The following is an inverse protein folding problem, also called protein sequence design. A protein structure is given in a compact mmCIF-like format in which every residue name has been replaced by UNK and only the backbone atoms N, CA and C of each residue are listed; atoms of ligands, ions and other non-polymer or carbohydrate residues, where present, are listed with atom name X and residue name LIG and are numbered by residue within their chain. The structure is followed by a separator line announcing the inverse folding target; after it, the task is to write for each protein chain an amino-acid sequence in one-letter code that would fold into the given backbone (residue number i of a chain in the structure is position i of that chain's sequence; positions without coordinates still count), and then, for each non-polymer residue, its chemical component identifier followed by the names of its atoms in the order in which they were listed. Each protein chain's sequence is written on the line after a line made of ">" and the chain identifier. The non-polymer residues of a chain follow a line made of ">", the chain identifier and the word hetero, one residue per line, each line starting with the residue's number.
data_IF_220932156461
#
_entry.id   IF_220932156461
#
_cell.length_a   1.000
_cell.length_b   1.000
_cell.length_c   1.000
_cell.angle_alpha   90.00
_cell.angle_beta   90.00
_cell.angle_gamma   90.00
#
_symmetry.space_group_name_H-M   'P 1'
#
loop_
_entity.id
_entity.type
_entity.pdbx_description
1 polymer ?
#
# COMPACT_ATOMS: atom_id res chain seq x y z
N UNK A 1 0.38 -15.95 15.18
CA UNK A 1 -1.05 -16.59 15.13
C UNK A 1 -0.74 -18.20 15.24
N UNK A 2 -0.74 -18.93 14.18
CA UNK A 2 -0.50 -20.73 14.50
C UNK A 2 -0.12 -20.86 15.70
N UNK A 3 1.22 -20.27 15.75
CA UNK A 3 2.24 -20.97 17.12
C UNK A 3 1.92 -20.48 18.13
N UNK A 4 1.26 -18.98 18.55
CA UNK A 4 0.33 -18.67 19.67
C UNK A 4 -0.45 -19.40 20.62
N UNK A 5 -1.10 -20.32 19.26
CA UNK A 5 -2.57 -20.56 19.70
C UNK A 5 -2.36 -22.09 19.63
N UNK A 6 -0.81 -23.11 19.55
CA UNK A 6 -0.89 -24.51 19.72
C UNK A 6 -0.51 -24.89 19.06
N UNK A 7 -1.05 -24.76 17.56
CA UNK A 7 -1.30 -25.52 16.06
C UNK A 7 -0.14 -25.83 15.52
N UNK A 8 1.26 -24.60 15.50
CA UNK A 8 2.44 -24.78 15.27
C UNK A 8 3.82 -25.09 16.41
N UNK A 9 3.85 -26.46 15.66
CA UNK A 9 5.19 -26.44 16.46
C UNK A 9 6.74 -26.04 16.95
N UNK A 10 7.31 -25.70 18.17
CA UNK A 10 8.30 -24.92 17.90
C UNK A 10 9.36 -24.95 16.54
N UNK A 11 10.19 -26.12 16.51
CA UNK A 11 10.36 -26.42 15.01
C UNK A 11 10.49 -25.87 13.94
N UNK A 12 8.75 -26.03 13.63
CA UNK A 12 8.47 -25.72 12.66
C UNK A 12 8.55 -23.99 12.70
N UNK A 13 7.91 -23.01 13.56
CA UNK A 13 8.62 -21.64 13.74
C UNK A 13 9.60 -21.18 13.89
N UNK A 14 10.51 -22.52 14.12
CA UNK A 14 12.02 -21.51 13.98
C UNK A 14 12.33 -21.39 12.85
N UNK A 15 12.13 -22.75 11.83
CA UNK A 15 12.35 -23.27 10.38
C UNK A 15 11.90 -21.82 10.04
N UNK A 16 10.22 -21.40 9.98
CA UNK A 16 10.21 -19.93 9.66
C UNK A 16 10.70 -19.44 9.92
N UNK A 17 11.13 -18.81 10.88
CA UNK A 17 11.71 -17.39 11.71
C UNK A 17 12.79 -16.89 10.92
N UNK A 18 13.70 -18.32 10.91
CA UNK A 18 15.31 -18.64 9.76
C UNK A 18 14.55 -18.25 8.69
N UNK A 19 13.86 -18.70 7.66
CA UNK A 19 13.59 -18.49 6.16
C UNK A 19 13.12 -16.58 5.81
N UNK A 20 12.70 -16.80 6.71
CA UNK A 20 11.65 -15.25 6.98
C UNK A 20 13.33 -14.23 6.92
N UNK A 21 14.10 -14.49 7.95
CA UNK A 21 15.22 -13.87 8.37
C UNK A 21 16.23 -13.83 6.85
N UNK A 22 16.87 -15.35 6.04
CA UNK A 22 17.05 -14.86 5.27
C UNK A 22 16.81 -14.43 4.04
N UNK A 23 15.53 -14.43 4.05
CA UNK A 23 14.50 -13.49 2.75
C UNK A 23 14.86 -12.35 2.55
N UNK A 24 15.20 -11.63 4.06
CA UNK A 24 14.96 -10.29 4.71
C UNK A 24 16.72 -9.77 4.41
N UNK A 25 17.62 -10.81 4.78
CA UNK A 25 18.77 -10.13 4.70
C UNK A 25 19.32 -9.80 3.12
N UNK A 26 18.38 -11.09 2.47
CA UNK A 26 18.84 -10.98 0.48
C UNK A 26 18.56 -9.78 -0.19
N UNK A 27 17.65 -9.45 0.44
CA UNK A 27 16.51 -8.59 -0.29
C UNK A 27 17.40 -7.13 0.37
N UNK A 28 17.78 -6.94 1.78
CA UNK A 28 18.52 -6.07 1.86
C UNK A 28 20.13 -6.06 1.11
N UNK A 29 20.74 -7.17 0.90
CA UNK A 29 22.00 -7.32 0.03
C UNK A 29 21.70 -6.34 -1.18
N UNK A 30 20.99 -7.30 -1.82
CA UNK A 30 20.16 -6.61 -3.25
C UNK A 30 20.16 -5.21 -3.75
N UNK A 31 19.34 -4.35 -1.92
CA UNK A 31 19.18 -3.26 -2.38
C UNK A 31 20.55 -2.24 -2.62
N UNK A 32 21.87 -3.09 -1.82
CA UNK A 32 22.94 -2.30 -1.52
C UNK A 32 24.07 -3.05 -2.31
N UNK A 33 23.40 -3.06 -3.46
CA UNK A 33 24.54 -3.36 -4.73
C UNK A 33 24.30 -2.63 -5.94
N UNK A 34 24.90 -1.70 -6.78
CA UNK A 34 24.45 -0.90 -7.64
C UNK A 34 24.90 -1.67 -8.66
N UNK A 35 23.50 -0.94 -9.85
CA UNK A 35 24.44 -1.68 -11.12
C UNK A 35 24.68 -0.77 -12.54
N UNK A 36 25.36 -0.83 -13.12
CA UNK A 36 25.53 0.14 -14.21
C UNK A 36 25.77 -0.47 -15.36
N UNK A 37 25.10 0.18 -16.48
CA UNK A 37 25.56 -0.65 -18.37
C UNK A 37 26.50 -0.88 -18.70
N UNK A 38 27.54 -0.30 -18.37
CA UNK A 38 29.09 0.09 -19.26
C UNK A 38 29.69 -0.66 -18.21
N UNK A 39 29.46 -1.01 -16.37
CA UNK A 39 30.48 -1.61 -15.98
C UNK A 39 30.54 -3.10 -15.57
N UNK A 40 28.59 -3.60 -16.18
CA UNK A 40 28.09 -4.67 -15.79
C UNK A 40 26.68 -5.32 -17.38
N UNK A 41 27.83 -5.26 -18.33
CA UNK A 41 27.73 -4.71 -19.69
C UNK A 41 26.32 -6.20 -19.66
N UNK A 42 27.24 -7.27 -19.57
CA UNK A 42 26.12 -8.91 -19.62
C UNK A 42 24.77 -8.41 -19.17
N UNK A 43 25.16 -8.18 -17.81
CA UNK A 43 23.81 -8.26 -17.05
C UNK A 43 22.91 -7.53 -18.08
N UNK A 44 23.21 -5.80 -18.00
CA UNK A 44 22.59 -5.08 -18.85
C UNK A 44 22.03 -5.45 -20.28
N UNK A 45 22.80 -6.11 -20.78
CA UNK A 45 22.56 -6.15 -21.99
C UNK A 45 21.21 -7.39 -21.91
N UNK A 46 20.96 -8.44 -20.98
CA UNK A 46 20.27 -9.37 -21.11
C UNK A 46 18.51 -8.98 -20.39
N UNK A 47 18.96 -7.67 -19.46
CA UNK A 47 18.08 -7.18 -19.00
C UNK A 47 17.26 -6.40 -20.05
N UNK A 48 17.95 -5.33 -20.65
CA UNK A 48 17.04 -4.83 -21.57
C UNK A 48 16.73 -5.85 -22.87
N UNK A 49 17.18 -6.90 -22.79
CA UNK A 49 16.05 -7.62 -24.10
C UNK A 49 14.96 -7.95 -23.12
N UNK A 50 15.23 -8.67 -22.16
CA UNK A 50 14.04 -9.13 -21.57
C UNK A 50 12.86 -7.75 -20.90
N UNK A 51 13.45 -6.78 -20.43
CA UNK A 51 12.30 -5.41 -20.45
C UNK A 51 12.04 -4.64 -21.38
N UNK A 52 12.98 -4.96 -22.67
CA UNK A 52 13.11 -3.28 -23.37
C UNK A 52 13.15 -2.03 -22.69
N UNK A 53 13.84 -1.84 -21.58
CA UNK A 53 14.60 -1.15 -20.82
C UNK A 53 16.01 -0.70 -19.93
N UNK A 54 16.28 0.39 -20.83
CA UNK A 54 17.61 0.59 -20.22
C UNK A 54 18.28 0.70 -18.99
N UNK A 55 19.40 0.49 -18.90
CA UNK A 55 19.86 0.29 -17.39
C UNK A 55 21.33 1.95 -17.81
N UNK A 56 20.83 2.68 -16.98
CA UNK A 56 21.50 3.50 -16.92
C UNK A 56 23.05 3.36 -16.41
N UNK A 57 23.69 4.17 -17.44
CA UNK A 57 25.39 4.05 -17.11
C UNK A 57 25.54 4.75 -16.25
N UNK A 58 27.04 4.94 -15.48
CA UNK A 58 27.34 4.89 -14.55
C UNK A 58 27.54 7.07 -14.65
N UNK A 59 28.14 7.32 -15.86
CA UNK A 59 27.99 8.39 -16.58
C UNK A 59 26.70 9.61 -16.75
N UNK A 60 25.56 9.00 -17.08
CA UNK A 60 24.57 9.23 -17.07
C UNK A 60 23.17 9.04 -15.99
N UNK A 61 23.75 8.76 -15.30
CA UNK A 61 22.73 8.27 -13.62
C UNK A 61 23.43 7.47 -12.42
N UNK A 62 22.79 7.55 -11.47
CA UNK A 62 23.10 7.05 -10.51
C UNK A 62 22.68 5.66 -10.61
N UNK A 63 22.66 4.95 -11.71
CA UNK A 63 22.38 3.75 -11.62
C UNK A 63 21.21 2.74 -11.17
N UNK A 64 20.93 1.44 -11.27
CA UNK A 64 20.01 1.10 -10.60
C UNK A 64 20.70 -0.28 -9.69
N UNK A 65 19.86 -0.05 -8.54
CA UNK A 65 20.03 -1.02 -7.31
C UNK A 65 19.37 -2.36 -8.08
N UNK A 66 20.43 -3.96 -7.56
CA UNK A 66 20.17 -5.16 -8.42
C UNK A 66 18.25 -4.96 -8.08
N UNK A 67 17.69 -5.08 -6.61
CA UNK A 67 16.44 -4.92 -6.31
C UNK A 67 15.33 -4.22 -7.03
N UNK A 68 16.00 -2.83 -7.72
CA UNK A 68 15.35 -2.34 -8.72
C UNK A 68 14.93 -3.16 -10.02
N UNK A 69 16.03 -3.94 -10.33
CA UNK A 69 16.19 -4.47 -11.49
C UNK A 69 15.12 -5.69 -11.30
N UNK A 70 15.13 -6.47 -10.21
CA UNK A 70 14.24 -7.74 -10.04
C UNK A 70 12.92 -7.23 -9.94
N UNK A 71 12.99 -6.05 -9.41
CA UNK A 71 11.28 -5.48 -9.76
C UNK A 71 10.77 -5.00 -11.22
N UNK A 72 11.56 -5.38 -11.94
CA UNK A 72 11.15 -5.45 -13.82
C UNK A 72 10.47 -6.42 -13.93
N UNK A 73 9.46 -6.41 -14.94
CA UNK A 73 8.97 -7.65 -15.47
C UNK A 73 10.05 -8.41 -16.13
N UNK A 74 9.94 -9.55 -16.19
CA UNK A 74 10.87 -10.99 -16.86
C UNK A 74 11.87 -10.71 -15.82
N UNK A 75 12.53 -10.05 -15.08
CA UNK A 75 13.97 -10.41 -14.49
C UNK A 75 13.49 -11.25 -13.16
N UNK A 76 14.59 -12.13 -12.99
CA UNK A 76 14.13 -13.06 -11.97
C UNK A 76 15.46 -13.53 -11.67
N UNK A 77 15.23 -13.92 -10.10
CA UNK A 77 16.56 -13.92 -8.98
C UNK A 77 17.59 -14.81 -10.18
N UNK A 78 17.29 -15.98 -10.43
CA UNK A 78 18.15 -16.84 -11.18
C UNK A 78 19.06 -16.05 -12.39
N UNK A 79 18.59 -14.90 -13.22
CA UNK A 79 18.58 -14.03 -14.08
C UNK A 79 20.64 -13.20 -13.33
N UNK A 80 19.86 -12.71 -12.37
CA UNK A 80 21.11 -11.82 -11.61
C UNK A 80 21.70 -13.27 -10.85
N UNK A 81 21.16 -14.36 -10.55
CA UNK A 81 22.71 -14.75 -9.80
C UNK A 81 23.63 -15.57 -11.37
N UNK A 82 23.29 -15.77 -12.40
CA UNK A 82 23.71 -16.09 -14.04
C UNK A 82 24.76 -15.72 -14.11
N UNK A 83 24.79 -14.34 -13.86
CA UNK A 83 25.75 -13.08 -13.89
C UNK A 83 26.59 -12.76 -12.31
N UNK A 84 26.61 -13.72 -11.72
CA UNK A 84 27.43 -13.47 -10.38
C UNK A 84 26.49 -12.87 -9.62
N UNK A 85 25.68 -12.27 -9.40
CA UNK A 85 24.95 -11.53 -8.40
C UNK A 85 24.09 -12.30 -7.20
N UNK A 86 24.35 -13.71 -7.23
CA UNK A 86 23.62 -14.62 -6.63
C UNK A 86 24.24 -14.00 -5.15
N UNK A 87 23.50 -14.89 -3.98
CA UNK A 87 23.83 -14.60 -2.29
C UNK A 87 25.20 -15.50 -2.27
N UNK A 88 26.48 -14.75 -1.08
CA UNK A 88 27.37 -15.88 -0.87
C UNK A 88 27.29 -17.46 0.01
N UNK A 89 25.39 -17.15 0.65
CA UNK A 89 25.12 -18.76 0.72
C UNK A 89 23.96 -19.14 -0.26
N UNK A 90 24.06 -20.34 -0.48
CA UNK A 90 22.88 -21.24 -1.27
C UNK A 90 21.66 -20.72 -0.37
N UNK A 91 20.97 -19.98 -1.14
CA UNK A 91 19.51 -19.31 -0.73
C UNK A 91 18.61 -21.29 -1.47
N UNK A 92 18.18 -21.78 -0.99
CA UNK A 92 16.65 -22.45 -1.45
C UNK A 92 16.32 -21.77 -2.84
N UNK A 93 15.88 -22.80 -3.43
CA UNK A 93 14.26 -22.32 -4.53
C UNK A 93 13.67 -21.93 -3.87
N UNK A 94 13.24 -22.22 -3.10
CA UNK A 94 11.88 -21.63 -2.18
C UNK A 94 11.94 -19.73 -1.48
N UNK A 95 13.39 -19.76 -1.12
CA UNK A 95 13.87 -18.22 -0.60
C UNK A 95 14.24 -17.59 -1.56
N UNK A 96 14.59 -18.05 -2.97
CA UNK A 96 14.78 -16.98 -3.82
C UNK A 96 13.62 -16.46 -4.75
N UNK A 97 12.64 -17.65 -4.84
CA UNK A 97 11.53 -17.04 -5.42
C UNK A 97 10.10 -16.10 -4.39
N UNK A 98 10.79 -16.66 -2.97
CA UNK A 98 10.29 -16.21 -1.89
C UNK A 98 11.15 -14.32 -2.15
N UNK A 99 12.10 -14.26 -2.27
CA UNK A 99 12.78 -12.96 -2.15
C UNK A 99 12.29 -12.32 -3.58
N UNK A 100 12.36 -12.53 -4.22
CA UNK A 100 11.26 -12.55 -6.35
C UNK A 100 9.86 -11.68 -6.39
N UNK A 101 9.41 -12.66 -4.89
CA UNK A 101 7.90 -12.11 -5.33
C UNK A 101 7.90 -10.55 -4.20
N UNK A 102 8.55 -11.33 -3.21
CA UNK A 102 8.60 -9.51 -1.83
C UNK A 102 8.79 -8.56 -3.13
N UNK A 103 10.09 -8.46 -3.48
CA UNK A 103 10.68 -7.32 -4.47
C UNK A 103 9.18 -7.18 -5.44
N UNK A 104 8.74 -7.72 -6.06
CA UNK A 104 8.01 -7.49 -7.58
C UNK A 104 6.73 -7.31 -6.67
N UNK A 105 6.15 -7.52 -5.61
CA UNK A 105 4.81 -7.10 -5.11
C UNK A 105 5.12 -6.04 -3.78
N UNK A 106 5.81 -5.92 -3.49
CA UNK A 106 6.20 -4.54 -2.38
C UNK A 106 5.04 -3.50 -2.76
N UNK A 107 5.37 -2.95 -4.21
CA UNK A 107 4.97 -1.44 -4.57
C UNK A 107 3.11 -1.77 -4.66
N UNK A 108 2.81 -2.63 -4.75
CA UNK A 108 1.38 -3.02 -4.91
C UNK A 108 0.75 -3.27 -3.09
N UNK A 109 1.65 -3.70 -2.38
CA UNK A 109 1.34 -3.81 -1.36
C UNK A 109 1.01 -3.06 -0.35
N UNK A 110 1.88 -2.04 -0.76
CA UNK A 110 1.76 -0.70 -0.55
C UNK A 110 0.76 0.14 -0.79
N UNK A 111 0.94 -0.01 -1.76
CA UNK A 111 -0.60 0.43 -2.45
C UNK A 111 -1.98 0.34 -1.89
N UNK A 112 -2.16 -0.84 -1.85
CA UNK A 112 -3.11 -1.67 -1.16
C UNK A 112 -3.24 -0.96 0.37
N UNK A 113 -1.76 -1.13 0.88
CA UNK A 113 -2.21 -0.98 2.45
C UNK A 113 -2.55 0.87 2.81
N UNK A 114 -2.04 1.32 1.74
CA UNK A 114 -2.30 2.99 1.68
C UNK A 114 -3.88 3.28 1.51
N UNK A 115 -4.26 2.59 0.45
CA UNK A 115 -5.77 2.41 0.14
C UNK A 115 -6.63 1.82 1.68
N UNK A 116 -6.40 0.76 2.54
CA UNK A 116 -6.83 0.25 3.53
C UNK A 116 -6.68 1.29 4.64
N UNK A 117 -5.55 1.74 4.84
CA UNK A 117 -5.13 3.18 5.91
C UNK A 117 -5.89 4.27 5.74
N UNK A 118 -6.23 4.52 4.25
CA UNK A 118 -7.37 5.54 4.01
C UNK A 118 -8.52 5.50 4.30
N UNK A 119 -9.39 4.43 4.04
CA UNK A 119 -9.94 3.84 4.78
C UNK A 119 -10.74 3.83 5.83
N UNK A 120 -9.48 3.08 6.90
CA UNK A 120 -9.88 2.98 8.19
C UNK A 120 -9.67 4.56 9.32
N UNK A 121 -8.60 4.86 8.68
CA UNK A 121 -8.81 6.26 9.03
C UNK A 121 -9.42 7.64 9.25
N UNK A 122 -10.73 7.05 8.38
CA UNK A 122 -12.02 7.62 8.22
C UNK A 122 -13.27 6.75 8.53
N UNK A 123 -12.60 5.44 8.94
CA UNK A 123 -14.01 4.63 9.57
C UNK A 123 -15.04 5.15 11.01
N UNK A 124 -13.71 5.47 12.38
CA UNK A 124 -14.19 6.19 13.20
C UNK A 124 -15.12 7.40 13.00
N UNK A 125 -15.35 7.71 11.58
CA UNK A 125 -15.88 8.94 11.45
C UNK A 125 -17.11 9.15 11.95
N UNK A 126 -17.60 9.93 13.09
CA UNK A 126 -19.03 10.06 13.45
C UNK A 126 -19.96 10.56 12.08
N UNK A 127 -21.21 10.15 11.93
CA UNK A 127 -22.49 10.93 11.36
C UNK A 127 -23.47 11.90 12.44
N UNK A 128 -23.79 13.12 12.00
CA UNK A 128 -24.73 13.55 12.33
C UNK A 128 -26.07 12.61 12.70
N UNK A 129 -26.86 12.97 13.78
CA UNK A 129 -27.74 11.74 14.04
C UNK A 129 -28.77 12.46 13.12
N UNK A 130 -28.90 14.42 12.71
CA UNK A 130 -29.76 14.65 12.01
C UNK A 130 -29.49 14.45 10.49
N UNK A 131 -28.12 14.23 10.34
CA UNK A 131 -27.86 14.55 8.70
C UNK A 131 -28.55 13.76 7.92
N UNK A 132 -28.75 14.36 6.84
CA UNK A 132 -30.07 14.38 5.42
C UNK A 132 -29.53 13.64 4.62
N UNK A 133 -29.91 12.38 4.80
CA UNK A 133 -29.19 11.58 3.24
C UNK A 133 -29.59 11.46 2.08
N UNK A 134 -30.60 11.95 1.84
CA UNK A 134 -31.59 11.90 0.81
C UNK A 134 -31.54 13.22 0.10
N UNK A 135 -30.65 14.58 0.60
CA UNK A 135 -30.30 15.80 0.02
C UNK A 135 -28.64 15.49 -0.29
N UNK A 136 -28.31 14.33 -0.39
CA UNK A 136 -26.84 13.96 -1.08
C UNK A 136 -26.76 13.35 -2.46
N UNK A 137 -26.87 14.62 -3.46
CA UNK A 137 -27.27 14.06 -4.69
C UNK A 137 -25.64 12.80 -5.14
N UNK A 138 -24.71 12.77 -4.64
CA UNK A 138 -23.42 11.79 -5.01
C UNK A 138 -23.51 10.28 -4.36
N UNK A 139 -24.80 10.64 -3.84
CA UNK A 139 -25.17 9.19 -3.19
C UNK A 139 -26.00 8.53 -4.36
N UNK A 140 -26.00 7.00 -4.43
CA UNK A 140 -27.05 6.11 -5.09
C UNK A 140 -28.63 6.82 -4.65
N UNK A 141 -29.21 5.94 -5.63
CA UNK A 141 -30.56 5.94 -5.07
C UNK A 141 -30.81 4.76 -3.60
N UNK A 142 -30.00 3.93 -3.77
CA UNK A 142 -29.87 2.44 -3.15
C UNK A 142 -29.83 3.07 -1.52
N UNK A 143 -28.44 3.50 -2.13
CA UNK A 143 -27.29 3.63 -0.49
C UNK A 143 -28.28 5.01 0.07
N UNK A 144 -28.80 6.17 -0.56
CA UNK A 144 -29.65 7.12 0.48
C UNK A 144 -30.89 6.28 1.14
N UNK A 145 -31.28 5.69 0.24
CA UNK A 145 -32.67 4.91 0.93
C UNK A 145 -32.45 3.54 2.08
N UNK A 146 -31.06 3.33 2.07
CA UNK A 146 -30.64 2.66 2.91
C UNK A 146 -30.12 2.87 4.34
N UNK A 147 -29.36 4.22 3.91
CA UNK A 147 -28.33 4.95 4.75
C UNK A 147 -29.49 5.93 5.96
N UNK A 148 -30.66 6.40 4.62
CA UNK A 148 -31.63 7.17 5.56
C UNK A 148 -32.78 6.10 6.77
N UNK A 149 -32.34 5.13 6.47
CA UNK A 149 -33.18 4.05 7.00
C UNK A 149 -32.46 3.37 8.33
N UNK A 150 -31.21 3.32 7.87
CA UNK A 150 -30.54 2.59 9.26
C UNK A 150 -30.05 3.47 10.16
N UNK A 151 -29.65 4.78 9.45
CA UNK A 151 -29.23 5.87 10.28
C UNK A 151 -28.18 5.47 11.49
N UNK A 152 -26.90 4.85 10.16
CA UNK A 152 -25.32 4.31 10.57
C UNK A 152 -24.78 5.28 12.00
N UNK A 153 -23.91 5.04 12.94
CA UNK A 153 -23.68 6.65 13.39
C UNK A 153 -22.14 6.41 13.22
N UNK A 154 -21.43 5.66 12.58
CA UNK A 154 -20.22 5.93 12.12
C UNK A 154 -20.21 5.56 10.52
N UNK A 155 -19.10 6.05 9.60
CA UNK A 155 -19.03 5.46 8.08
C UNK A 155 -18.51 4.28 8.25
N UNK A 156 -18.02 3.64 9.21
CA UNK A 156 -17.74 2.12 9.63
C UNK A 156 -19.02 1.01 9.71
N UNK A 157 -19.85 2.05 10.13
CA UNK A 157 -21.00 1.41 10.04
C UNK A 157 -21.75 1.02 8.83
N UNK A 158 -21.99 2.27 8.19
CA UNK A 158 -22.45 2.65 7.09
C UNK A 158 -21.72 1.71 6.06
N UNK A 159 -20.46 1.69 6.12
CA UNK A 159 -19.75 0.59 5.24
C UNK A 159 -20.00 -1.15 5.14
N UNK A 160 -20.63 -1.32 6.22
CA UNK A 160 -21.28 -2.94 6.28
C UNK A 160 -22.90 -3.31 5.75
N UNK A 161 -23.34 -1.88 5.27
CA UNK A 161 -24.98 -1.87 5.10
C UNK A 161 -24.65 -2.71 3.89
N UNK A 162 -25.77 -3.61 3.43
CA UNK A 162 -25.57 -4.55 2.06
C UNK A 162 -26.34 -3.66 1.26
N UNK A 163 -25.80 -3.28 -0.07
CA UNK A 163 -25.91 -2.47 -1.13
C UNK A 163 -25.48 -0.99 -1.03
N UNK A 164 -24.73 -0.52 -0.02
CA UNK A 164 -23.84 0.84 0.26
C UNK A 164 -22.87 0.37 -0.67
N UNK A 165 -22.64 1.01 -1.67
CA UNK A 165 -21.16 0.80 -2.35
C UNK A 165 -20.12 1.72 -1.83
N UNK A 166 -19.03 0.84 -2.01
CA UNK A 166 -17.85 1.99 -1.49
C UNK A 166 -17.68 3.13 -2.17
N UNK A 167 -18.24 3.36 -3.33
CA UNK A 167 -18.05 4.80 -4.01
C UNK A 167 -18.71 6.08 -2.83
N UNK A 168 -20.39 5.34 -2.55
CA UNK A 168 -20.86 5.93 -1.98
C UNK A 168 -20.61 6.89 -0.63
N UNK A 169 -19.52 5.69 -0.06
CA UNK A 169 -19.40 6.14 1.35
C UNK A 169 -18.07 6.96 1.40
N UNK A 170 -17.40 6.71 0.65
CA UNK A 170 -16.65 8.06 -0.11
C UNK A 170 -16.77 8.89 -0.54
N UNK A 171 -18.25 9.35 -0.64
CA UNK A 171 -18.88 10.28 -1.41
C UNK A 171 -19.74 10.77 -0.03
N UNK A 172 -20.45 9.86 0.71
CA UNK A 172 -20.68 10.77 2.34
C UNK A 172 -19.58 11.01 3.00
N UNK A 173 -18.63 10.55 3.32
CA UNK A 173 -17.35 10.76 3.48
C UNK A 173 -17.19 12.50 3.13
N UNK A 174 -16.66 12.97 2.02
CA UNK A 174 -16.53 13.96 1.44
C UNK A 174 -17.44 15.30 1.99
N UNK A 175 -18.70 14.44 1.78
CA UNK A 175 -19.79 15.56 2.25
C UNK A 175 -19.79 15.95 3.97
N UNK A 176 -19.92 15.20 4.58
CA UNK A 176 -19.23 14.98 6.32
C UNK A 176 -18.62 16.30 6.21
N UNK A 177 -17.24 16.25 5.93
CA UNK A 177 -16.05 16.84 5.69
C UNK A 177 -15.79 18.17 5.45
N UNK A 178 -17.13 18.57 4.34
CA UNK A 178 -17.75 19.95 3.83
C UNK A 178 -18.47 20.37 4.80
N UNK A 179 -19.50 19.87 5.25
CA UNK A 179 -20.48 19.92 6.38
C UNK A 179 -19.28 20.66 7.76
N UNK A 180 -18.17 19.67 8.61
CA UNK A 180 -17.61 20.45 9.30
C UNK A 180 -17.07 21.40 8.67
N UNK A 181 -16.43 21.25 8.16
CA UNK A 181 -16.04 22.55 7.60
C UNK A 181 -16.62 24.04 7.49
N UNK A 182 -17.31 23.99 6.97
CA UNK A 182 -18.79 24.92 6.85
C UNK A 182 -18.92 25.80 8.46
N UNK A 183 -19.33 24.37 9.30
CA UNK A 183 -19.39 25.05 10.72
C UNK A 183 -18.35 25.35 11.49
N UNK A 184 -17.36 25.73 11.19
CA UNK A 184 -16.19 25.46 11.74
C UNK A 184 -15.55 27.53 11.20
N UNK A 185 -15.93 27.06 9.80
CA UNK A 185 -15.99 28.11 9.31
C UNK A 185 -17.10 29.57 9.90
N UNK A 186 -17.91 29.52 10.07
CA UNK A 186 -19.42 30.53 10.74
C UNK A 186 -19.05 30.25 11.95
N UNK A 187 -18.53 29.42 13.07
CA UNK A 187 -17.85 29.20 14.12
C UNK A 187 -16.99 30.67 14.20
N UNK A 188 -15.97 30.52 13.52
CA UNK A 188 -15.20 31.69 13.32
C UNK A 188 -15.25 32.94 12.64
N UNK A 189 -16.39 33.18 11.92
CA UNK A 189 -16.91 33.89 12.13
C UNK A 189 -17.94 34.83 12.63
N UNK A 190 -18.49 33.84 13.36
CA UNK A 190 -19.39 34.60 14.98
C UNK A 190 -18.01 35.24 15.84
N UNK A 191 -17.50 34.39 16.68
CA UNK A 191 -16.39 35.04 17.44
C UNK A 191 -15.73 36.43 16.93
N UNK A 192 -15.00 36.22 15.47
CA UNK A 192 -14.73 37.80 14.97
C UNK A 192 -15.49 38.77 15.27
N UNK A 193 -17.05 38.75 15.00
CA UNK A 193 -18.02 39.38 15.27
C UNK A 193 -17.85 40.39 16.79
N UNK A 194 -18.08 39.37 17.59
CA UNK A 194 -17.97 39.72 18.81
C UNK A 194 -17.15 40.28 19.82
N UNK A 195 -15.79 39.84 19.69
CA UNK A 195 -14.53 40.62 19.63
C UNK A 195 -14.21 42.17 18.66
N UNK A 196 -14.90 43.04 18.23
CA UNK A 196 -14.49 43.66 17.51
C UNK A 196 -15.03 44.81 18.56
N UNK A 197 -14.33 45.85 18.94
CA UNK A 197 -14.81 47.04 19.81
C UNK A 197 -15.54 47.64 18.56
N UNK A 198 -16.27 48.44 19.40
CA UNK A 198 -16.97 50.03 18.72
C UNK A 198 -15.86 50.77 18.93
#
# INVERSE_FOLDING_TARGET
>A
VGHAVGLLSDRRYEAFEKKRATVAAERKRLSGIRIFADRQVALAEEVETVTKQRVPSSTKGGGLTLEELVRRPGVTYELIEKHGFGADESLSAMEKTSVEVEVKYEGFIERESKSRRKVAGNEGMSIPKDFDYLSVDTLSMESRHKLESIRPLTLAQASRIGGVSPADINALMVRLLQEKRNQQRDETNRAKKETTPV
#
